data_IF_029300593831
#
_entry.id   IF_029300593831
#
_cell.length_a   1.000
_cell.length_b   1.000
_cell.length_c   1.000
_cell.angle_alpha   90.00
_cell.angle_beta   90.00
_cell.angle_gamma   90.00
#
_symmetry.space_group_name_H-M   'P 1'
#
loop_
_entity.id
_entity.type
_entity.pdbx_description
1 polymer ?
#
# COMPACT_ATOMS: atom_id res chain seq x y z
N UNK A 1 -4.89 -46.24 -7.90
CA UNK A 1 -4.31 -45.38 -8.01
C UNK A 1 -5.73 -44.81 -8.64
N UNK A 2 -6.64 -44.51 -9.84
CA UNK A 2 -7.51 -43.80 -9.95
C UNK A 2 -8.39 -43.11 -8.75
N UNK A 3 -9.21 -44.09 -7.96
CA UNK A 3 -9.67 -43.83 -6.59
C UNK A 3 -9.25 -42.87 -5.68
N UNK A 4 -7.65 -43.11 -5.60
CA UNK A 4 -7.18 -42.13 -4.66
C UNK A 4 -6.69 -40.77 -5.15
N UNK A 5 -6.17 -40.74 -6.35
CA UNK A 5 -6.63 -39.58 -7.35
C UNK A 5 -7.97 -38.86 -7.06
N UNK A 6 -8.84 -39.57 -7.37
CA UNK A 6 -10.33 -38.64 -7.62
C UNK A 6 -10.77 -38.49 -5.82
N UNK A 7 -10.05 -38.93 -4.92
CA UNK A 7 -10.21 -38.25 -3.32
C UNK A 7 -9.49 -37.12 -3.02
N UNK A 8 -8.51 -37.06 -3.57
CA UNK A 8 -7.17 -36.05 -3.89
C UNK A 8 -8.30 -34.49 -4.48
N UNK A 9 -8.52 -35.28 -5.53
CA UNK A 9 -9.41 -33.98 -6.34
C UNK A 9 -10.52 -33.05 -6.18
N UNK A 10 -11.23 -34.14 -5.36
CA UNK A 10 -12.43 -33.84 -4.12
C UNK A 10 -12.01 -33.00 -3.09
N UNK A 11 -11.00 -33.19 -2.69
CA UNK A 11 -10.47 -32.69 -1.38
C UNK A 11 -9.64 -31.47 -1.73
N UNK A 12 -9.05 -31.30 -2.80
CA UNK A 12 -9.05 -30.28 -3.77
C UNK A 12 -9.80 -29.19 -4.04
N UNK A 13 -11.28 -29.97 -4.37
CA UNK A 13 -12.26 -29.21 -5.11
C UNK A 13 -13.27 -28.56 -3.84
N UNK A 14 -13.12 -29.35 -2.66
CA UNK A 14 -13.99 -28.38 -1.37
C UNK A 14 -12.47 -27.92 -0.52
N UNK A 15 -11.77 -27.59 -0.94
CA UNK A 15 -10.50 -26.42 -0.62
C UNK A 15 -10.69 -25.21 -1.18
N UNK A 16 -10.90 -25.48 -2.95
CA UNK A 16 -11.21 -24.57 -3.53
C UNK A 16 -12.22 -23.15 -2.82
N UNK A 17 -13.58 -24.08 -2.73
CA UNK A 17 -14.98 -23.49 -2.42
C UNK A 17 -14.82 -23.31 -0.74
N UNK A 18 -13.61 -23.29 -0.04
CA UNK A 18 -13.31 -22.82 1.36
C UNK A 18 -12.84 -21.86 1.04
N UNK A 19 -11.83 -21.64 0.32
CA UNK A 19 -10.73 -20.24 -0.50
C UNK A 19 -11.47 -19.33 -0.73
N UNK A 20 -12.82 -19.25 -1.68
CA UNK A 20 -13.85 -18.81 -2.39
C UNK A 20 -14.21 -17.85 -0.97
N UNK A 21 -14.54 -18.63 0.00
CA UNK A 21 -15.68 -18.16 0.96
C UNK A 21 -14.89 -17.03 1.36
N UNK A 22 -13.20 -17.50 1.70
CA UNK A 22 -12.73 -16.56 2.54
C UNK A 22 -12.33 -15.19 1.69
N UNK A 23 -12.13 -15.41 -0.18
CA UNK A 23 -11.60 -14.56 -0.40
C UNK A 23 -13.22 -13.49 -0.72
N UNK A 24 -13.84 -14.00 -0.40
CA UNK A 24 -15.39 -13.27 -0.40
C UNK A 24 -15.28 -12.17 0.72
N UNK A 25 -15.26 -12.65 1.85
CA UNK A 25 -15.17 -12.20 3.31
C UNK A 25 -14.14 -11.25 3.72
N UNK A 26 -12.90 -11.67 2.97
CA UNK A 26 -12.11 -10.52 3.24
C UNK A 26 -12.11 -9.34 2.09
N UNK A 27 -12.31 -9.55 1.08
CA UNK A 27 -12.94 -8.59 0.38
C UNK A 27 -13.94 -7.32 1.19
N UNK A 28 -15.22 -7.96 1.74
CA UNK A 28 -15.81 -7.24 2.40
C UNK A 28 -15.43 -6.80 3.48
N UNK A 29 -14.39 -7.44 4.09
CA UNK A 29 -13.76 -6.52 5.13
C UNK A 29 -13.00 -5.76 4.76
N UNK A 30 -12.36 -5.24 3.64
CA UNK A 30 -11.52 -4.58 2.78
C UNK A 30 -12.57 -3.28 2.66
N UNK A 31 -13.90 -3.70 2.37
CA UNK A 31 -14.78 -2.55 1.75
C UNK A 31 -14.80 -1.85 3.04
N UNK A 32 -15.00 -2.56 4.08
CA UNK A 32 -15.68 -1.85 5.44
C UNK A 32 -14.39 -1.12 5.71
N UNK A 33 -13.15 -1.72 6.17
CA UNK A 33 -11.97 -0.95 6.46
C UNK A 33 -11.88 0.35 5.53
N UNK A 34 -11.51 0.29 4.47
CA UNK A 34 -11.39 1.31 3.15
C UNK A 34 -12.41 2.90 3.15
N UNK A 35 -13.86 2.37 3.56
CA UNK A 35 -15.20 2.89 4.22
C UNK A 35 -14.46 4.06 5.25
N UNK A 36 -14.22 3.62 6.55
CA UNK A 36 -13.63 3.72 7.81
C UNK A 36 -11.76 5.10 7.54
N UNK A 37 -11.82 3.78 6.70
CA UNK A 37 -9.62 4.92 6.74
C UNK A 37 -10.16 5.92 5.89
N UNK A 38 -11.33 6.05 4.49
CA UNK A 38 -11.24 7.46 4.40
C UNK A 38 -11.69 8.57 5.24
N UNK A 39 -12.63 8.07 6.39
CA UNK A 39 -13.54 9.15 6.89
C UNK A 39 -11.95 9.42 8.01
N UNK A 40 -11.11 8.38 8.25
CA UNK A 40 -10.03 8.75 9.31
C UNK A 40 -9.26 9.62 8.78
N UNK A 41 -8.76 9.42 7.52
CA UNK A 41 -7.44 10.12 6.93
C UNK A 41 -7.96 11.73 6.73
N UNK A 42 -9.28 12.23 6.19
CA UNK A 42 -9.63 12.99 6.55
C UNK A 42 -9.60 13.87 7.14
N UNK A 43 -10.18 13.44 8.42
CA UNK A 43 -9.62 14.43 9.89
C UNK A 43 -8.27 14.29 10.53
N UNK A 44 -7.15 13.48 10.04
CA UNK A 44 -6.05 13.20 10.20
C UNK A 44 -5.35 13.90 9.50
N UNK A 45 -5.55 14.28 8.14
CA UNK A 45 -4.83 15.01 7.32
C UNK A 45 -5.26 16.68 7.46
N UNK A 46 -6.30 16.87 7.91
CA UNK A 46 -6.83 18.44 8.79
C UNK A 46 -6.14 18.76 9.82
N UNK A 47 -6.26 17.55 10.85
CA UNK A 47 -5.44 17.82 11.99
C UNK A 47 -3.97 18.03 11.94
N UNK A 48 -3.48 17.48 10.86
CA UNK A 48 -1.97 17.43 10.80
C UNK A 48 -1.73 18.80 9.97
N UNK A 49 -2.09 19.37 9.35
CA UNK A 49 -2.14 20.47 8.57
C UNK A 49 -2.07 21.73 9.59
N UNK A 50 -3.18 21.59 10.48
CA UNK A 50 -3.69 22.26 11.73
C UNK A 50 -2.29 22.29 12.85
N UNK A 51 -1.79 21.24 12.98
CA UNK A 51 -0.79 21.42 14.02
C UNK A 51 0.39 22.14 13.32
N UNK A 52 0.63 21.51 11.96
CA UNK A 52 1.72 21.80 10.93
C UNK A 52 1.98 23.39 11.12
N UNK A 53 0.47 24.59 11.02
CA UNK A 53 0.31 25.70 10.66
C UNK A 53 0.34 26.13 11.97
N UNK A 54 -0.22 25.99 13.39
CA UNK A 54 0.08 26.56 14.17
C UNK A 54 1.15 26.19 15.24
N UNK A 55 1.51 25.49 15.13
CA UNK A 55 2.77 24.84 15.77
C UNK A 55 4.32 24.56 15.54
N UNK A 56 4.18 24.06 14.30
CA UNK A 56 5.42 24.19 13.18
C UNK A 56 5.42 25.44 12.69
N UNK A 57 4.61 26.09 12.13
CA UNK A 57 4.94 27.31 11.40
C UNK A 57 3.69 28.53 11.50
N UNK A 58 3.72 29.25 13.01
CA UNK A 58 2.66 29.99 13.32
C UNK A 58 2.91 31.71 12.87
N UNK A 59 4.14 31.76 12.69
CA UNK A 59 4.74 33.03 12.22
C UNK A 59 3.86 32.84 10.30
N UNK A 60 4.52 32.21 9.97
CA UNK A 60 4.32 32.23 8.31
C UNK A 60 3.08 32.23 8.40
N UNK A 61 1.95 31.50 9.04
CA UNK A 61 0.42 31.24 8.86
C UNK A 61 -0.51 32.54 9.37
N UNK A 62 0.32 33.64 10.37
CA UNK A 62 0.02 34.56 10.69
C UNK A 62 -0.34 35.57 10.05
N UNK A 63 1.38 35.50 9.07
CA UNK A 63 1.29 36.45 8.17
C UNK A 63 0.11 36.15 6.87
N UNK A 64 0.04 35.20 6.61
CA UNK A 64 -1.06 35.01 5.22
C UNK A 64 -2.66 35.62 5.79
N UNK A 65 -2.93 36.45 4.54
CA UNK A 65 -4.25 37.14 4.53
C UNK A 65 -5.61 36.16 4.82
N UNK A 66 -6.41 36.35 5.57
CA UNK A 66 -7.83 35.92 5.51
C UNK A 66 -8.06 35.17 4.03
N UNK A 67 -8.35 35.55 3.10
CA UNK A 67 -8.75 35.19 1.90
C UNK A 67 -7.54 33.59 1.71
N UNK A 68 -5.74 33.88 1.75
CA UNK A 68 -5.23 32.89 1.81
C UNK A 68 -5.30 32.02 2.43
N UNK A 69 -5.84 31.38 4.12
CA UNK A 69 -6.02 30.84 4.94
C UNK A 69 -7.34 29.87 4.55
N UNK A 70 -8.65 31.03 4.19
CA UNK A 70 -9.70 30.05 3.78
C UNK A 70 -9.17 29.26 2.75
N UNK A 71 -8.45 29.71 1.73
CA UNK A 71 -8.10 28.93 0.82
C UNK A 71 -6.93 27.93 0.85
N UNK A 72 -6.18 27.55 1.42
CA UNK A 72 -5.58 27.00 2.25
C UNK A 72 -5.95 25.83 2.65
N UNK A 73 -7.16 25.78 3.53
CA UNK A 73 -8.12 25.01 4.46
C UNK A 73 -8.86 24.39 4.03
N UNK A 74 -9.54 24.91 2.53
CA UNK A 74 -10.35 24.81 1.30
C UNK A 74 -9.71 23.20 0.55
N UNK A 75 -8.32 23.85 0.24
CA UNK A 75 -7.51 23.21 -0.48
C UNK A 75 -7.46 21.73 0.17
N UNK A 76 -7.03 21.76 1.63
CA UNK A 76 -6.90 20.69 2.58
C UNK A 76 -7.58 19.59 2.42
N UNK A 77 -9.14 20.65 2.78
CA UNK A 77 -10.56 19.68 2.90
C UNK A 77 -10.59 18.97 1.57
N UNK A 78 -10.71 19.45 0.64
CA UNK A 78 -10.54 18.85 -1.24
C UNK A 78 -9.63 17.60 -1.55
N UNK A 79 -8.33 17.85 -0.85
CA UNK A 79 -7.50 16.78 -1.06
C UNK A 79 -7.52 15.80 -0.40
N UNK A 80 -8.37 16.11 1.15
CA UNK A 80 -8.71 14.28 1.44
C UNK A 80 -9.65 14.25 1.24
N UNK A 81 -10.55 14.95 0.30
CA UNK A 81 -11.95 14.33 -0.25
C UNK A 81 -11.26 13.00 -1.38
N UNK A 82 -10.75 14.02 -2.21
CA UNK A 82 -10.44 13.39 -3.23
C UNK A 82 -8.80 11.85 -2.34
N UNK A 83 -8.37 11.85 -2.03
CA UNK A 83 -7.54 10.60 -1.41
C UNK A 83 -8.69 9.67 -0.64
N UNK A 84 -9.64 10.32 -0.15
CA UNK A 84 -10.67 8.92 0.40
C UNK A 84 -11.30 8.33 -1.12
N UNK A 85 -11.69 9.37 -1.47
CA UNK A 85 -12.43 8.66 -2.97
C UNK A 85 -11.37 7.77 -3.69
N UNK A 86 -9.88 8.57 -4.12
CA UNK A 86 -9.35 7.51 -4.46
C UNK A 86 -8.70 6.02 -3.72
N UNK A 87 -8.74 6.03 -2.61
CA UNK A 87 -8.68 4.92 -2.00
C UNK A 87 -10.23 4.12 -2.26
N UNK A 88 -11.45 4.39 -2.28
CA UNK A 88 -12.56 3.66 -2.68
C UNK A 88 -12.60 2.94 -3.91
N UNK A 89 -11.39 3.85 -4.74
CA UNK A 89 -11.81 3.10 -6.42
C UNK A 89 -10.76 1.71 -6.49
N UNK A 90 -10.02 1.48 -5.20
CA UNK A 90 -9.22 0.14 -5.27
C UNK A 90 -10.36 -0.93 -4.76
N UNK A 91 -11.14 -0.41 -4.54
CA UNK A 91 -12.29 -1.90 -3.59
C UNK A 91 -12.87 -2.41 -4.99
N UNK A 92 -12.05 -3.24 -6.01
CA UNK A 92 -12.48 -4.20 -6.54
C UNK A 92 -13.14 -5.58 -6.24
N UNK A 93 -13.62 -6.26 -6.54
CA UNK A 93 -13.81 -7.51 -5.98
C UNK A 93 -12.44 -8.22 -6.78
N UNK A 94 -12.32 -9.65 -5.97
CA UNK A 94 -11.16 -10.27 -6.27
C UNK A 94 -11.87 -10.95 -7.43
N UNK A 95 -12.89 -11.23 -7.70
CA UNK A 95 -13.24 -11.67 -9.28
C UNK A 95 -13.14 -10.78 -10.32
N UNK A 96 -12.95 -9.31 -10.14
CA UNK A 96 -12.86 -8.28 -10.94
C UNK A 96 -11.32 -7.67 -11.30
N UNK A 97 -10.32 -7.97 -10.18
CA UNK A 97 -9.15 -6.95 -10.13
C UNK A 97 -8.02 -7.60 -11.03
N UNK A 98 -8.10 -6.48 -12.09
CA UNK A 98 -6.75 -6.89 -13.01
C UNK A 98 -5.67 -6.92 -12.30
N UNK A 99 -4.55 -7.51 -12.38
CA UNK A 99 -3.29 -8.04 -12.13
C UNK A 99 -2.10 -7.61 -13.48
N UNK A 100 -2.15 -6.17 -13.07
CA UNK A 100 -0.54 -5.30 -13.89
C UNK A 100 0.36 -6.90 -14.08
N UNK A 101 0.61 -7.51 -14.85
CA UNK A 101 1.75 -8.60 -15.23
C UNK A 101 3.14 -7.92 -16.44
N UNK A 102 3.60 -6.90 -16.15
CA UNK A 102 5.01 -7.03 -17.41
C UNK A 102 5.58 -8.55 -17.98
N UNK A 103 4.97 -8.50 -18.47
CA UNK A 103 6.07 -9.72 -19.59
C UNK A 103 6.69 -9.01 -20.15
N UNK A 104 8.13 -9.71 -19.74
CA UNK A 104 9.42 -9.62 -20.31
C UNK A 104 9.24 -10.72 -21.25
N UNK A 105 8.90 -9.87 -22.57
CA UNK A 105 9.65 -10.64 -23.91
C UNK A 105 11.16 -10.85 -24.22
N UNK A 106 11.56 -12.04 -23.65
CA UNK A 106 12.67 -12.27 -23.70
C UNK A 106 13.02 -12.09 -25.20
N UNK A 107 14.30 -11.31 -25.27
CA UNK A 107 14.90 -10.47 -26.86
C UNK A 107 15.11 -12.16 -27.31
N UNK A 108 14.84 -12.59 -28.33
CA UNK A 108 16.00 -12.95 -29.23
C UNK A 108 16.82 -12.41 -30.44
N UNK A 109 17.88 -12.37 -29.56
CA UNK A 109 18.64 -11.65 -30.45
C UNK A 109 18.82 -12.01 -31.86
N UNK A 110 18.15 -11.34 -32.69
CA UNK A 110 18.59 -11.44 -34.20
C UNK A 110 17.78 -10.26 -34.77
N UNK A 111 19.13 -9.31 -35.30
CA UNK A 111 18.13 -8.10 -37.13
C UNK A 111 17.87 -6.96 -36.04
N UNK A 112 18.61 -5.63 -35.60
CA UNK A 112 18.33 -4.69 -35.32
C UNK A 112 17.13 -3.72 -36.38
N UNK A 113 16.37 -3.44 -35.63
CA UNK A 113 15.48 -2.29 -35.43
C UNK A 113 14.78 -1.75 -35.05
N UNK A 114 15.15 -0.47 -34.48
CA UNK A 114 14.33 0.33 -33.55
C UNK A 114 12.40 0.14 -33.90
N UNK A 115 11.61 -0.98 -32.98
CA UNK A 115 10.27 -0.41 -32.83
C UNK A 115 9.74 -0.59 -31.77
N UNK A 116 9.47 0.39 -31.43
CA UNK A 116 8.77 0.74 -30.59
C UNK A 116 7.96 -0.14 -29.54
N UNK A 117 8.37 -0.41 -28.02
CA UNK A 117 7.87 -1.09 -27.10
C UNK A 117 6.29 -0.99 -27.20
N UNK A 118 5.53 -1.52 -27.84
CA UNK A 118 4.15 -1.81 -27.57
C UNK A 118 3.57 -2.87 -26.62
N UNK A 119 4.29 -2.50 -25.09
CA UNK A 119 3.73 -3.28 -24.52
C UNK A 119 2.18 -3.48 -24.18
N UNK A 120 1.93 -4.91 -25.01
CA UNK A 120 0.32 -5.65 -24.88
C UNK A 120 -0.12 -6.00 -23.70
N UNK A 121 -0.91 -5.03 -22.84
CA UNK A 121 -1.30 -5.09 -21.80
C UNK A 121 -2.57 -6.23 -21.83
N UNK A 122 -2.28 -7.54 -21.13
CA UNK A 122 -2.97 -8.57 -20.95
C UNK A 122 -3.35 -8.64 -19.75
N UNK A 123 -5.05 -8.62 -20.00
CA UNK A 123 -5.62 -8.55 -18.34
C UNK A 123 -5.91 -10.04 -18.19
N UNK A 124 -5.23 -9.80 -16.74
CA UNK A 124 -5.80 -11.54 -15.79
C UNK A 124 -6.82 -11.18 -14.72
N UNK A 125 -7.64 -11.83 -15.14
CA UNK A 125 -8.69 -12.46 -13.94
C UNK A 125 -8.00 -13.53 -12.97
N UNK A 126 -8.13 -12.67 -12.12
CA UNK A 126 -8.06 -13.10 -10.76
C UNK A 126 -8.90 -14.67 -10.45
N UNK A 127 -8.17 -15.83 -9.92
CA UNK A 127 -9.16 -16.60 -9.47
C UNK A 127 -9.11 -16.73 -8.43
N UNK A 128 -10.21 -16.54 -7.73
CA UNK A 128 -10.76 -15.96 -6.21
C UNK A 128 -10.67 -17.56 -4.97
N UNK A 129 -10.21 -18.54 -6.16
CA UNK A 129 -10.20 -20.04 -5.33
C UNK A 129 -8.56 -20.24 -5.58
N UNK A 130 -8.06 -19.06 -5.89
CA UNK A 130 -6.28 -19.28 -5.87
C UNK A 130 -5.79 -18.73 -4.33
N UNK A 131 -5.31 -19.20 -3.66
CA UNK A 131 -4.47 -18.75 -2.55
C UNK A 131 -3.30 -17.77 -2.74
N UNK A 132 -2.73 -18.04 -4.03
CA UNK A 132 -1.57 -17.16 -4.41
C UNK A 132 -1.68 -16.16 -4.91
N UNK A 133 -2.89 -15.55 -5.72
CA UNK A 133 -3.54 -14.93 -6.73
C UNK A 133 -4.01 -13.68 -5.26
N UNK A 134 -5.10 -14.45 -4.52
CA UNK A 134 -5.37 -13.71 -3.23
C UNK A 134 -4.39 -13.36 -2.21
N UNK A 135 -3.87 -13.23 -1.98
CA UNK A 135 -2.77 -12.63 -1.61
C UNK A 135 -1.29 -11.75 -2.08
N UNK A 136 -1.72 -11.78 -3.47
CA UNK A 136 -1.06 -10.94 -3.77
C UNK A 136 -2.00 -9.58 -4.21
N UNK A 137 -3.05 -9.98 -4.64
CA UNK A 137 -4.31 -8.95 -4.68
C UNK A 137 -4.55 -8.15 -3.00
N UNK A 138 -4.24 -8.39 -1.92
CA UNK A 138 -4.21 -8.03 -0.64
C UNK A 138 -2.58 -7.73 -0.80
N UNK A 139 -1.52 -7.75 -1.31
CA UNK A 139 -0.18 -7.36 -1.28
C UNK A 139 -0.47 -5.98 -2.19
N UNK A 140 -0.82 -5.89 -3.26
CA UNK A 140 -1.39 -4.94 -4.09
C UNK A 140 -2.30 -3.70 -3.80
N UNK A 141 -3.26 -4.33 -2.95
CA UNK A 141 -4.13 -3.30 -2.19
C UNK A 141 -3.17 -2.50 -1.01
N UNK A 142 -2.29 -3.42 -0.07
CA UNK A 142 -1.93 -2.44 0.66
C UNK A 142 -1.04 -1.33 0.24
N UNK A 143 -0.28 -1.92 -0.55
CA UNK A 143 0.78 -0.86 -0.92
C UNK A 143 -0.28 0.35 -1.66
N UNK A 144 -1.22 0.26 -2.44
CA UNK A 144 -1.81 1.21 -3.07
C UNK A 144 -2.59 2.24 -2.15
N UNK A 145 -2.72 1.74 -1.02
CA UNK A 145 -3.48 2.44 0.39
C UNK A 145 -2.35 3.12 0.73
N UNK A 146 -0.57 2.55 0.80
CA UNK A 146 0.17 3.12 1.55
C UNK A 146 0.59 4.33 0.32
N UNK A 147 0.51 3.88 -1.23
CA UNK A 147 1.17 5.06 -2.19
C UNK A 147 -0.34 6.32 -1.92
N UNK A 148 -1.28 6.01 -1.86
CA UNK A 148 -2.64 6.96 -1.24
C UNK A 148 -2.24 8.16 -0.43
N UNK A 149 -1.62 7.27 0.38
CA UNK A 149 -1.18 8.29 2.32
C UNK A 149 0.28 9.55 1.64
N UNK A 150 0.85 8.13 0.63
CA UNK A 150 2.61 9.22 0.52
C UNK A 150 2.00 10.32 -0.56
N UNK A 151 1.21 10.31 -1.31
CA UNK A 151 0.78 10.89 -2.71
C UNK A 151 -0.14 12.10 -1.91
N UNK A 152 -1.08 11.91 -0.80
CA UNK A 152 -1.87 13.19 -0.36
C UNK A 152 -1.10 13.50 0.39
N UNK A 153 0.31 13.50 1.70
CA UNK A 153 1.02 14.17 2.75
C UNK A 153 1.80 14.77 1.64
N UNK A 154 2.45 14.15 0.30
CA UNK A 154 2.58 15.05 -0.52
C UNK A 154 2.10 16.58 -1.28
N UNK A 155 1.04 16.01 -1.76
CA UNK A 155 0.64 16.57 -2.41
C UNK A 155 0.13 18.06 -1.27
N UNK A 156 -0.47 18.01 -0.20
CA UNK A 156 -0.79 18.66 1.22
C UNK A 156 0.75 19.71 1.32
N UNK A 157 1.91 19.15 1.70
CA UNK A 157 3.08 19.80 1.60
C UNK A 157 2.81 20.84 0.24
N UNK A 158 3.43 20.14 -0.71
CA UNK A 158 3.54 21.24 -1.63
C UNK A 158 2.07 22.57 -1.63
N UNK A 159 0.70 22.05 -1.42
CA UNK A 159 0.17 23.30 -1.19
C UNK A 159 0.47 23.98 -0.06
N UNK A 160 0.63 23.59 1.27
CA UNK A 160 1.38 24.71 2.40
C UNK A 160 2.37 25.10 1.48
N UNK A 161 3.83 24.96 1.46
CA UNK A 161 4.67 25.46 0.37
C UNK A 161 4.26 26.55 -0.55
N UNK A 162 3.44 26.49 -1.61
CA UNK A 162 2.58 27.58 -2.38
C UNK A 162 2.13 28.70 -1.55
N UNK A 163 1.64 28.33 -0.38
CA UNK A 163 1.22 29.15 0.40
C UNK A 163 2.46 30.75 1.09
N UNK A 164 3.44 30.09 1.05
CA UNK A 164 4.81 30.39 2.36
C UNK A 164 4.66 29.91 3.19
N UNK A 165 3.99 29.20 3.98
CA UNK A 165 4.12 28.32 5.30
C UNK A 165 5.31 27.55 5.42
N UNK A 166 5.19 26.44 4.35
CA UNK A 166 6.40 25.84 4.63
C UNK A 166 7.48 26.19 4.06
N UNK A 167 9.00 26.13 4.18
CA UNK A 167 10.03 26.56 3.43
C UNK A 167 10.32 25.66 2.25
N UNK A 168 10.73 26.74 1.14
CA UNK A 168 10.68 25.88 -0.42
C UNK A 168 12.01 24.86 -0.16
N UNK A 169 12.88 24.71 0.67
CA UNK A 169 13.99 23.76 0.53
C UNK A 169 14.11 22.24 0.57
N UNK A 170 13.07 21.68 0.60
CA UNK A 170 12.53 20.82 1.07
C UNK A 170 12.63 19.74 -0.59
N UNK A 171 13.37 19.30 -0.82
CA UNK A 171 14.10 18.21 -1.92
C UNK A 171 12.64 16.85 -1.63
N UNK A 172 11.94 16.59 -2.69
CA UNK A 172 11.32 15.29 -2.59
C UNK A 172 12.36 14.15 -2.28
N UNK A 173 13.11 14.19 -2.83
CA UNK A 173 14.24 12.70 -2.25
C UNK A 173 14.80 12.69 -1.13
N UNK A 174 14.38 13.99 -0.20
CA UNK A 174 14.86 14.04 1.23
C UNK A 174 13.90 13.30 2.01
N UNK A 175 12.61 13.58 1.35
CA UNK A 175 11.29 13.07 1.98
C UNK A 175 11.32 11.93 1.79
N UNK A 176 11.71 11.41 0.77
CA UNK A 176 11.49 9.93 0.38
C UNK A 176 12.83 9.22 1.19
N UNK A 177 13.91 9.55 1.26
CA UNK A 177 14.74 9.34 1.70
C UNK A 177 14.43 8.83 3.85
N UNK A 178 13.56 10.22 3.89
CA UNK A 178 12.97 10.29 5.60
C UNK A 178 11.92 9.60 5.47
N UNK A 179 10.96 8.90 4.66
CA UNK A 179 9.99 8.14 5.16
C UNK A 179 10.57 6.53 5.04
N UNK A 180 11.38 6.17 4.17
CA UNK A 180 12.00 4.94 4.27
C UNK A 180 12.60 4.77 5.70
N UNK A 181 13.43 6.13 6.12
CA UNK A 181 14.02 6.08 7.06
C UNK A 181 13.04 5.78 8.42
N UNK A 182 12.18 6.65 8.49
CA UNK A 182 10.77 6.14 9.15
C UNK A 182 10.39 5.27 8.99
N UNK A 183 10.18 4.32 8.27
CA UNK A 183 9.73 2.96 8.02
C UNK A 183 9.96 1.83 8.40
N UNK A 184 11.85 2.56 8.54
CA UNK A 184 12.61 1.25 9.09
C UNK A 184 12.81 1.41 10.52
N UNK A 185 12.64 2.90 11.24
CA UNK A 185 13.04 3.05 12.39
C UNK A 185 12.02 2.47 13.29
N UNK A 186 10.74 1.58 12.90
CA UNK A 186 9.51 1.11 14.12
C UNK A 186 10.34 0.72 15.30
N UNK A 187 11.66 0.65 15.61
CA UNK A 187 12.69 0.81 16.78
C UNK A 187 13.59 1.65 16.87
N UNK A 188 13.44 2.54 17.16
CA UNK A 188 14.58 3.74 17.72
C UNK A 188 14.25 4.46 18.88
N UNK A 189 14.55 4.23 19.53
CA UNK A 189 14.64 5.14 21.54
C UNK A 189 15.05 6.34 21.25
N UNK A 190 14.91 7.41 20.09
CA UNK A 190 15.46 8.59 19.98
C UNK A 190 14.33 9.52 19.07
N UNK A 191 13.43 9.12 19.27
CA UNK A 191 12.35 9.52 18.34
C UNK A 191 11.74 11.05 19.42
N UNK A 192 12.07 12.51 18.97
CA UNK A 192 11.81 13.73 19.24
C UNK A 192 9.88 13.89 19.37
N UNK A 193 9.46 13.72 20.08
CA UNK A 193 7.92 13.41 20.35
C UNK A 193 7.28 14.46 19.48
N UNK A 194 6.74 13.89 18.02
CA UNK A 194 5.98 14.50 17.33
C UNK A 194 4.72 14.33 17.00
N UNK A 195 3.74 15.39 16.88
CA UNK A 195 2.19 15.03 16.58
C UNK A 195 2.28 14.20 15.49
N UNK A 196 0.75 13.48 16.03
CA UNK A 196 0.14 12.45 14.81
C UNK A 196 0.74 12.95 13.47
N UNK A 197 0.97 12.09 12.56
CA UNK A 197 1.26 12.62 11.06
C UNK A 197 2.14 13.58 10.96
N UNK A 198 2.92 13.71 11.60
CA UNK A 198 4.20 15.21 11.13
C UNK A 198 5.42 14.23 11.29
N UNK A 199 6.28 14.70 9.91
CA UNK A 199 7.90 14.54 10.24
C UNK A 199 8.79 15.41 10.40
N UNK A 200 9.51 15.55 11.54
CA UNK A 200 10.74 16.51 12.26
C UNK A 200 11.93 15.74 11.53
N UNK A 201 12.43 17.00 10.75
CA UNK A 201 13.45 16.62 9.97
C UNK A 201 14.76 17.60 10.59
N UNK A 202 15.67 17.31 10.45
CA UNK A 202 16.92 18.06 10.56
C UNK A 202 18.23 17.93 9.32
N UNK A 203 17.86 19.26 8.78
CA UNK A 203 18.44 19.34 7.75
C UNK A 203 19.72 20.11 7.63
N UNK A 204 21.26 19.26 7.80
CA UNK A 204 22.28 20.25 7.60
C UNK A 204 22.44 21.11 6.28
N UNK A 205 22.76 22.13 6.49
CA UNK A 205 23.04 23.17 5.10
C UNK A 205 24.12 23.52 5.26
N UNK A 206 24.73 22.97 4.14
CA UNK A 206 26.54 23.87 3.93
C UNK A 206 26.14 24.89 2.91
N UNK A 207 26.16 26.41 3.29
CA UNK A 207 26.00 27.56 2.68
C UNK A 207 27.22 27.88 1.75
N UNK A 208 27.40 27.63 0.52
CA UNK A 208 28.90 27.62 -0.41
C UNK A 208 29.29 28.88 -0.08
N UNK A 209 29.44 29.68 0.44
CA UNK A 209 29.61 30.96 0.42
C UNK A 209 30.49 32.16 1.79
N UNK A 210 29.98 31.41 2.73
CA UNK A 210 30.27 31.48 4.39
C UNK A 210 31.14 30.19 4.94
N UNK A 211 31.99 30.63 5.94
CA UNK A 211 32.78 29.69 6.48
C UNK A 211 32.08 29.05 8.04
N UNK A 212 32.64 27.88 8.39
CA UNK A 212 32.88 27.52 9.46
C UNK A 212 31.45 26.94 10.87
N UNK A 213 29.84 27.37 9.92
CA UNK A 213 28.98 27.40 10.76
C UNK A 213 28.07 26.57 10.13
N UNK A 214 28.19 24.90 10.58
CA UNK A 214 26.96 24.49 9.49
C UNK A 214 25.58 24.53 10.38
N UNK A 215 24.51 25.11 9.80
CA UNK A 215 23.80 25.46 10.54
C UNK A 215 22.37 24.70 10.35
N UNK A 216 22.14 23.47 11.26
CA UNK A 216 21.16 22.73 11.30
C UNK A 216 19.74 23.18 11.18
N UNK A 217 19.12 23.21 10.03
CA UNK A 217 17.88 23.84 10.25
C UNK A 217 16.73 22.49 10.09
N UNK A 218 15.69 22.81 11.17
CA UNK A 218 14.47 21.85 11.39
C UNK A 218 13.27 22.05 10.75
N UNK A 219 12.59 21.16 10.12
CA UNK A 219 11.63 21.59 9.33
C UNK A 219 10.81 20.57 9.44
N UNK A 220 9.62 20.95 9.68
CA UNK A 220 8.07 19.88 10.18
C UNK A 220 7.47 19.92 8.88
N UNK A 221 7.02 18.92 8.46
CA UNK A 221 6.10 18.14 7.36
C UNK A 221 5.18 17.49 7.75
N UNK A 222 4.03 17.57 6.93
CA UNK A 222 2.91 16.38 7.15
C UNK A 222 3.39 14.88 6.08
N UNK A 223 3.24 13.80 7.12
CA UNK A 223 3.65 12.42 6.50
C UNK A 223 2.83 11.57 7.55
N UNK A 224 1.49 11.10 6.73
CA UNK A 224 0.55 10.33 7.25
C UNK A 224 1.46 9.10 7.37
N UNK A 225 1.21 7.90 8.34
CA UNK A 225 1.60 7.37 8.84
C UNK A 225 0.17 6.38 8.73
N UNK A 226 -0.22 5.21 8.29
CA UNK A 226 -1.06 4.49 8.37
C UNK A 226 -1.41 3.68 9.83
N UNK A 227 -0.49 3.68 10.60
CA UNK A 227 -0.47 2.87 11.59
C UNK A 227 -0.71 4.11 13.02
N UNK A 228 -0.46 4.93 12.75
CA UNK A 228 -1.15 6.48 13.56
C UNK A 228 -2.48 6.82 13.36
N UNK A 229 -2.70 6.46 11.93
CA UNK A 229 -4.04 6.81 11.40
C UNK A 229 -5.44 5.88 12.01
N UNK A 230 -4.76 4.19 12.11
CA UNK A 230 -5.48 3.13 12.65
C UNK A 230 -5.49 3.12 14.30
N UNK A 231 -4.11 3.60 14.64
CA UNK A 231 -4.71 3.65 16.15
C UNK A 231 -5.09 5.25 17.03
N UNK A 232 -5.13 6.01 16.46
CA UNK A 232 -6.37 7.19 16.42
C UNK A 232 -8.10 6.46 16.39
N UNK A 233 -7.88 5.97 15.50
CA UNK A 233 -9.26 5.66 15.56
C UNK A 233 -10.00 3.50 15.88
N UNK A 234 -10.59 3.94 17.13
CA UNK A 234 -10.88 2.31 17.58
C UNK A 234 -11.64 1.28 16.53
N UNK A 235 -12.37 1.91 16.02
CA UNK A 235 -13.22 1.17 14.80
C UNK A 235 -12.63 0.26 13.59
N UNK A 236 -11.72 1.06 13.46
CA UNK A 236 -10.21 1.16 12.26
C UNK A 236 -9.39 0.15 12.58
N UNK A 237 -9.04 -0.07 14.09
CA UNK A 237 -8.28 -1.11 14.83
C UNK A 237 -8.83 -2.33 14.86
N UNK A 238 -10.30 -2.57 15.11
CA UNK A 238 -11.01 -3.47 15.30
C UNK A 238 -11.23 -4.17 13.71
N UNK A 239 -11.58 -3.29 12.85
CA UNK A 239 -11.45 -3.86 10.92
C UNK A 239 -10.04 -4.71 10.76
N UNK A 240 -9.06 -3.82 11.03
CA UNK A 240 -8.30 -4.67 10.64
C UNK A 240 -7.62 -5.59 11.51
N UNK A 241 -7.95 -5.82 12.61
CA UNK A 241 -8.14 -7.05 13.51
C UNK A 241 -8.60 -8.28 12.47
N UNK A 242 -9.60 -7.42 12.57
CA UNK A 242 -10.47 -8.64 11.57
C UNK A 242 -10.13 -8.89 10.33
N UNK A 243 -9.50 -8.59 9.46
CA UNK A 243 -8.71 -9.03 8.34
C UNK A 243 -7.48 -9.99 8.84
N UNK A 244 -6.71 -9.52 9.68
CA UNK A 244 -5.90 -10.11 10.35
C UNK A 244 -5.86 -11.59 10.17
N UNK A 245 -7.49 -11.77 11.30
CA UNK A 245 -7.77 -13.13 10.99
C UNK A 245 -8.49 -13.97 9.97
N UNK A 246 -8.83 -13.17 9.11
CA UNK A 246 -9.22 -13.99 7.87
C UNK A 246 -7.68 -14.06 7.37
N UNK A 247 -6.47 -13.53 7.10
CA UNK A 247 -5.67 -13.74 6.22
C UNK A 247 -4.82 -15.10 7.15
N UNK A 248 -4.68 -14.69 8.58
CA UNK A 248 -4.36 -16.27 9.05
C UNK A 248 -5.06 -17.84 8.57
N UNK A 249 -6.58 -17.71 8.73
CA UNK A 249 -7.39 -18.44 8.33
C UNK A 249 -7.33 -18.65 6.36
N UNK A 250 -6.81 -17.64 5.56
CA UNK A 250 -6.24 -17.94 4.46
C UNK A 250 -4.93 -18.98 4.13
N UNK A 251 -4.38 -17.96 5.04
CA UNK A 251 -2.38 -18.95 5.11
C UNK A 251 -2.56 -20.26 4.96
N UNK A 252 -3.82 -20.77 6.42
CA UNK A 252 -4.22 -22.42 6.81
C UNK A 252 -4.30 -23.37 5.26
N UNK A 253 -5.65 -22.43 5.21
CA UNK A 253 -5.74 -23.07 3.80
C UNK A 253 -4.98 -22.97 2.64
N UNK A 254 -4.26 -22.40 1.76
CA UNK A 254 -3.49 -22.03 0.93
C UNK A 254 -2.34 -22.95 1.16
N UNK A 255 -1.87 -23.41 2.95
CA UNK A 255 -0.52 -24.47 2.85
C UNK A 255 -1.29 -25.84 2.72
N UNK A 256 -2.87 -25.89 2.88
CA UNK A 256 -3.58 -27.54 2.78
C UNK A 256 -3.38 -27.38 1.55
N UNK A 257 -3.96 -26.43 0.64
CA UNK A 257 -4.16 -26.85 -0.80
C UNK A 257 -3.08 -27.22 -1.37
N UNK A 258 -2.01 -25.99 -1.39
CA UNK A 258 -0.40 -26.82 -1.87
C UNK A 258 0.41 -27.89 -1.49
N UNK A 259 -0.08 -28.57 -0.63
CA UNK A 259 0.00 -30.03 -0.17
C UNK A 259 -0.48 -30.63 -1.30
N UNK A 260 -1.91 -30.28 -0.84
CA UNK A 260 -3.06 -31.42 -2.22
C UNK A 260 -2.50 -31.53 -3.76
N UNK A 261 -2.12 -29.97 -3.86
CA UNK A 261 -1.37 -30.32 -5.17
C UNK A 261 -0.41 -30.34 -5.57
N UNK A 262 0.61 -30.96 -4.68
CA UNK A 262 1.61 -31.52 -4.65
C UNK A 262 1.42 -32.84 -5.17
N UNK A 263 0.40 -33.39 -3.57
CA UNK A 263 0.06 -34.64 -3.66
C UNK A 263 -0.83 -35.51 -5.13
N UNK A 264 -1.65 -34.91 -5.61
CA UNK A 264 -2.04 -35.33 -7.36
C UNK A 264 -0.53 -34.93 -7.93
N UNK A 265 -0.22 -34.21 -8.13
CA UNK A 265 0.98 -34.46 -9.39
C UNK A 265 2.15 -35.46 -8.90
N UNK A 266 2.03 -35.60 -8.18
CA UNK A 266 3.03 -37.13 -7.72
C UNK A 266 2.12 -38.34 -7.98
N UNK A 267 0.85 -38.30 -7.42
CA UNK A 267 0.33 -39.63 -7.86
C UNK A 267 -0.04 -39.78 -9.37
N UNK A 268 -0.49 -38.76 -9.75
CA UNK A 268 -0.43 -38.33 -11.69
C UNK A 268 1.00 -39.12 -12.22
N UNK A 269 2.17 -38.45 -11.89
CA UNK A 269 3.92 -38.58 -12.38
C UNK A 269 3.63 -40.26 -11.79
N UNK A 270 3.25 -40.86 -10.93
CA UNK A 270 3.91 -42.39 -10.92
C UNK A 270 2.80 -43.37 -11.00
N UNK A 271 1.40 -42.71 -11.82
CA UNK A 271 0.85 -43.54 -12.77
C UNK A 271 1.09 -43.25 -13.88
N UNK A 272 1.91 -42.17 -14.43
CA UNK A 272 1.99 -42.01 -16.13
C UNK A 272 3.22 -42.94 -15.46
N UNK A 273 4.38 -42.97 -15.27
CA UNK A 273 5.60 -44.05 -14.61
C UNK A 273 4.69 -45.46 -15.27
N UNK A 274 3.78 -45.70 -14.22
CA UNK A 274 3.42 -47.08 -14.44
C UNK A 274 2.97 -47.44 -15.94
N UNK A 275 2.25 -46.64 -16.43
CA UNK A 275 1.93 -46.70 -17.59
C UNK A 275 2.67 -46.77 -18.90
N UNK A 276 3.61 -46.16 -18.65
CA UNK A 276 4.82 -45.91 -19.88
C UNK A 276 5.82 -47.26 -19.72
N UNK A 277 5.77 -47.56 -18.65
CA UNK A 277 6.42 -48.85 -18.00
C UNK A 277 6.28 -50.43 -19.25
N UNK A 278 6.88 -50.17 -20.30
CA UNK A 278 6.87 -51.82 -20.87
C UNK A 278 7.96 -52.89 -20.62
N UNK A 279 7.59 -53.82 -20.20
CA UNK A 279 8.71 -55.04 -20.26
C UNK A 279 9.00 -55.67 -21.99
N UNK A 280 9.87 -55.52 -22.09
CA UNK A 280 10.55 -56.43 -23.57
C UNK A 280 10.38 -57.84 -22.83
#
# INVERSE_FOLDING_TARGET
MARAIERIEKDITELKEAIRAIAQELNLAYVRYIHILGSALQKQLILASYYLCTQGYPHEFLNLSLNQRQKLQQGIRQLSQQAAQELSSYIQPPEVTQIETIVETEKNEETGQEEEENAEKELKILDPSNPIELAEWQQNLEEAIQETLNKASQSANILIQKTGVLPKKLPEPVLIAATAAAASSESSSNMIPSPPNLLNLVIEISDEEDSEDSSFTQIMAIYLRLGEIEFADAILLSERKGIRSILVQLNKLGREYQKRQREIKIAEAEAAWRASWFQD
#
